data_IF_832107383402
#
_entry.id   IF_832107383402
#
_cell.length_a   1.000
_cell.length_b   1.000
_cell.length_c   1.000
_cell.angle_alpha   90.00
_cell.angle_beta   90.00
_cell.angle_gamma   90.00
#
_symmetry.space_group_name_H-M   'P 1'
#
loop_
_entity.id
_entity.type
_entity.pdbx_description
1 polymer ?
#
# COMPACT_ATOMS: atom_id res chain seq x y z
N UNK A 1 3.33 13.65 0.45
CA UNK A 1 1.77 12.40 0.72
C UNK A 1 2.32 11.47 1.66
N UNK A 2 1.76 11.32 2.83
CA UNK A 2 2.09 10.34 3.86
C UNK A 2 2.81 9.35 3.57
N UNK A 3 2.24 8.31 2.85
CA UNK A 3 3.22 7.02 2.51
C UNK A 3 3.00 6.95 0.93
N UNK A 4 4.25 5.99 0.95
CA UNK A 4 4.95 6.05 -0.67
C UNK A 4 4.88 4.27 -0.58
N UNK A 5 4.98 3.80 -2.25
CA UNK A 5 5.41 2.53 -2.61
C UNK A 5 6.80 2.50 -2.05
N UNK A 6 7.13 1.76 -1.34
CA UNK A 6 8.57 1.01 -1.27
C UNK A 6 8.91 0.31 -2.17
N UNK A 7 10.02 0.80 -2.42
CA UNK A 7 10.71 -0.26 -4.02
C UNK A 7 11.01 -1.69 -3.12
N UNK A 8 10.67 -2.30 -4.33
CA UNK A 8 11.04 -3.78 -3.82
C UNK A 8 12.61 -4.27 -3.71
N UNK A 9 13.01 -4.76 -2.48
CA UNK A 9 14.42 -5.14 -2.49
C UNK A 9 15.78 -6.00 -3.51
N UNK A 10 14.49 -6.30 -4.32
CA UNK A 10 15.26 -7.20 -5.55
C UNK A 10 14.71 -6.98 -6.72
N UNK A 11 14.84 -7.40 -7.98
CA UNK A 11 14.32 -7.33 -9.05
C UNK A 11 12.51 -8.41 -9.30
N UNK A 12 12.02 -7.46 -10.20
CA UNK A 12 10.81 -8.58 -10.21
C UNK A 12 10.79 -9.92 -10.97
N UNK A 13 11.85 -10.26 -11.34
CA UNK A 13 11.92 -11.67 -11.81
C UNK A 13 12.93 -12.38 -10.85
N UNK A 14 13.31 -11.80 -9.60
CA UNK A 14 14.08 -12.48 -8.91
C UNK A 14 13.06 -13.60 -7.78
N UNK A 15 12.26 -13.91 -7.94
CA UNK A 15 11.31 -15.00 -7.47
C UNK A 15 10.77 -15.93 -8.50
N UNK A 16 11.32 -16.27 -10.17
CA UNK A 16 11.35 -17.31 -10.64
C UNK A 16 11.62 -18.52 -10.44
N UNK A 17 11.43 -19.68 -10.59
CA UNK A 17 9.86 -19.78 -11.35
C UNK A 17 8.91 -20.05 -10.28
N UNK A 18 8.72 -19.15 -8.99
CA UNK A 18 8.07 -19.83 -8.15
C UNK A 18 7.30 -18.37 -8.01
N UNK A 19 7.05 -17.32 -8.30
CA UNK A 19 6.12 -16.16 -8.83
C UNK A 19 7.07 -15.74 -10.04
N UNK A 20 6.09 -15.21 -11.22
CA UNK A 20 6.16 -15.01 -12.39
C UNK A 20 6.70 -13.51 -12.27
N UNK A 21 7.64 -12.79 -13.59
CA UNK A 21 7.53 -11.41 -13.79
C UNK A 21 6.95 -10.86 -14.09
N UNK A 22 5.55 -11.07 -14.41
CA UNK A 22 4.28 -10.30 -15.23
C UNK A 22 3.50 -9.88 -13.70
N UNK A 23 3.34 -11.03 -12.57
CA UNK A 23 3.10 -11.17 -11.73
C UNK A 23 3.37 -9.72 -10.76
N UNK A 24 4.94 -10.11 -10.75
CA UNK A 24 5.47 -8.62 -9.39
C UNK A 24 5.19 -7.15 -9.98
N UNK A 25 5.54 -7.33 -11.28
CA UNK A 25 5.41 -6.16 -11.95
C UNK A 25 3.61 -5.63 -11.69
N UNK A 26 2.85 -6.24 -12.20
CA UNK A 26 1.62 -5.92 -11.73
C UNK A 26 1.17 -6.18 -10.22
N UNK A 27 1.45 -6.69 -8.93
CA UNK A 27 0.87 -6.24 -7.84
C UNK A 27 1.61 -5.50 -7.28
N UNK A 28 3.35 -5.20 -7.53
CA UNK A 28 3.54 -4.26 -6.60
C UNK A 28 3.62 -2.86 -7.87
N UNK A 29 3.61 -2.96 -8.82
CA UNK A 29 3.46 -1.69 -9.79
C UNK A 29 2.20 -0.72 -10.20
N UNK A 30 1.21 -1.78 -10.24
CA UNK A 30 -0.45 -1.22 -10.31
C UNK A 30 -1.02 -1.39 -9.05
N UNK A 31 -1.41 -2.87 -8.27
CA UNK A 31 -2.12 -2.58 -7.34
C UNK A 31 -1.64 -2.24 -5.63
N UNK A 32 -0.58 -2.42 -5.29
CA UNK A 32 0.26 -1.75 -3.81
C UNK A 32 0.38 -0.38 -4.07
N UNK A 33 0.52 0.50 -5.59
CA UNK A 33 0.38 1.57 -6.14
C UNK A 33 -0.89 2.24 -5.39
N UNK A 34 -2.33 1.44 -6.19
CA UNK A 34 -3.53 1.73 -6.14
C UNK A 34 -4.07 2.06 -4.80
N UNK A 35 -3.68 0.90 -3.61
CA UNK A 35 -3.45 1.19 -2.42
C UNK A 35 -2.82 1.98 -1.94
N UNK A 36 -1.78 2.44 -2.02
CA UNK A 36 -0.99 3.58 -1.40
C UNK A 36 -1.89 4.86 -1.77
N UNK A 37 -2.19 5.10 -3.25
CA UNK A 37 -2.90 6.51 -3.74
C UNK A 37 -4.09 7.02 -2.99
N UNK A 38 -4.67 4.93 -2.96
CA UNK A 38 -6.68 5.52 -2.23
C UNK A 38 -6.43 5.95 -0.93
N UNK A 39 -5.55 5.40 -0.22
CA UNK A 39 -5.39 5.59 1.25
C UNK A 39 -5.10 6.77 1.48
N UNK A 40 -4.10 7.39 1.03
CA UNK A 40 -3.62 9.03 1.20
C UNK A 40 -4.65 9.86 0.81
N UNK A 41 -5.52 9.36 -0.32
CA UNK A 41 -6.66 10.35 -0.57
C UNK A 41 -7.58 9.91 0.49
N UNK A 42 -8.13 8.84 1.12
CA UNK A 42 -8.96 8.52 2.22
C UNK A 42 -8.57 9.62 3.26
N UNK A 43 -7.12 9.72 3.66
CA UNK A 43 -7.10 10.35 5.23
C UNK A 43 -6.06 11.78 5.29
N UNK A 44 -6.17 12.16 3.78
CA UNK A 44 -5.98 13.87 3.13
C UNK A 44 -7.11 14.84 3.93
N UNK A 45 -6.41 15.23 5.12
CA UNK A 45 -7.37 16.44 6.12
C UNK A 45 -8.05 15.63 7.07
N UNK A 46 -7.63 14.13 7.47
CA UNK A 46 -8.37 13.99 8.70
C UNK A 46 -7.80 13.76 9.63
N UNK A 47 -7.90 13.52 11.09
CA UNK A 47 -7.30 12.71 11.84
C UNK A 47 -6.06 11.15 11.12
N UNK A 48 -6.52 11.11 10.63
CA UNK A 48 -5.53 10.05 10.43
C UNK A 48 -4.66 10.49 9.34
N UNK A 49 -4.15 11.65 8.98
CA UNK A 49 -3.21 12.02 7.99
C UNK A 49 -1.66 11.33 8.27
N UNK A 50 -1.57 11.59 9.67
CA UNK A 50 -0.44 11.79 10.54
C UNK A 50 -0.08 10.39 10.88
N UNK A 51 -1.26 9.46 10.89
CA UNK A 51 -0.54 8.07 11.86
C UNK A 51 0.06 7.08 10.54
N UNK A 52 0.85 6.42 11.72
CA UNK A 52 1.83 5.35 10.71
C UNK A 52 0.25 4.38 10.45
N UNK A 53 1.07 3.65 9.54
CA UNK A 53 0.30 2.26 9.15
C UNK A 53 -0.16 1.16 10.03
N UNK A 54 0.86 1.38 11.05
CA UNK A 54 0.43 0.17 12.25
C UNK A 54 -0.23 0.67 13.16
N UNK A 55 -0.76 2.10 13.00
CA UNK A 55 -1.95 3.26 14.18
C UNK A 55 -3.16 3.07 13.63
N UNK A 56 -3.28 2.97 11.93
CA UNK A 56 -4.43 2.67 11.33
C UNK A 56 -4.63 1.56 11.47
N UNK A 57 -3.87 0.46 11.24
CA UNK A 57 -4.54 -0.94 10.86
C UNK A 57 -5.01 -1.01 12.68
N UNK A 58 -4.24 -0.75 13.54
CA UNK A 58 -4.67 -1.25 14.88
C UNK A 58 -6.40 -0.56 15.15
N UNK A 59 -6.35 0.40 14.50
CA UNK A 59 -8.09 0.98 14.70
C UNK A 59 -8.77 1.04 13.68
N UNK A 60 -8.09 0.29 12.74
CA UNK A 60 -9.38 -0.90 11.36
C UNK A 60 -10.94 -0.56 11.81
N UNK A 61 -11.34 -1.49 13.18
CA UNK A 61 -12.78 -1.57 12.85
C UNK A 61 -13.11 -0.19 13.25
N UNK A 62 -12.63 1.21 14.16
CA UNK A 62 -13.19 2.07 14.12
C UNK A 62 -13.44 3.08 13.20
N UNK A 63 -12.76 2.90 11.90
CA UNK A 63 -12.09 4.00 10.61
C UNK A 63 -12.90 3.72 9.58
N UNK A 64 -13.24 4.55 8.50
CA UNK A 64 -13.94 4.57 7.49
C UNK A 64 -13.48 3.07 6.69
N UNK A 65 -14.57 2.59 5.65
CA UNK A 65 -14.38 1.29 4.64
C UNK A 65 -13.39 1.94 3.91
N UNK A 66 -13.03 3.13 3.65
CA UNK A 66 -12.06 3.36 2.76
C UNK A 66 -10.33 3.35 3.07
N UNK A 67 -10.45 3.51 4.52
CA UNK A 67 -9.08 3.20 4.87
C UNK A 67 -8.67 1.62 5.74
N UNK A 68 -9.73 1.09 5.72
CA UNK A 68 -9.81 -0.26 6.51
C UNK A 68 -9.70 -0.96 5.08
#
# INVERSE_FOLDING_TARGET
MPFTLAPLPYAHDALEPHIDTLTMQIHHGKHHQAYVDNLNKAIAGTPNENLSIEELVKKAGAISVAVR
#
